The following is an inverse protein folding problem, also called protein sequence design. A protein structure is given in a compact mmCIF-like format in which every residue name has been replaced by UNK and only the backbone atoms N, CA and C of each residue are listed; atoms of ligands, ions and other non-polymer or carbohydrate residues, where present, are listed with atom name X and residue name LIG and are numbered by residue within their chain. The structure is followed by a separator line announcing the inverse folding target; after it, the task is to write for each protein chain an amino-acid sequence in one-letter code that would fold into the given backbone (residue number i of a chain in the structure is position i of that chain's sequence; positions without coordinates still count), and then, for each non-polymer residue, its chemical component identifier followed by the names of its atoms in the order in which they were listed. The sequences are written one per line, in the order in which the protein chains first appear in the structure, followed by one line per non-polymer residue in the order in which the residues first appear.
data_IF_272082757304
#
_entry.id   IF_272082757304
#
_cell.length_a   1.000
_cell.length_b   1.000
_cell.length_c   1.000
_cell.angle_alpha   90.00
_cell.angle_beta   90.00
_cell.angle_gamma   90.00
#
_symmetry.space_group_name_H-M   'P 1'
#
loop_
_entity.id
_entity.type
_entity.pdbx_description
1 polymer ?
#
# COMPACT_ATOMS: atom_id res chain seq x y z
N UNK A 1 -41.24 29.16 24.95
CA UNK A 1 -39.76 28.42 24.77
C UNK A 1 -39.39 28.46 23.73
N UNK A 2 -38.21 28.99 23.64
CA UNK A 2 -37.64 29.13 22.05
C UNK A 2 -37.23 28.09 21.50
N UNK A 3 -37.53 28.03 20.02
CA UNK A 3 -38.05 27.12 18.74
C UNK A 3 -37.40 25.94 19.05
N UNK A 4 -35.79 25.73 19.22
CA UNK A 4 -34.88 25.38 19.38
C UNK A 4 -35.00 23.81 20.16
N UNK A 5 -35.81 24.34 21.43
CA UNK A 5 -35.67 23.41 22.36
C UNK A 5 -37.38 22.99 22.58
N UNK A 6 -38.11 23.57 21.60
CA UNK A 6 -39.43 22.32 21.18
C UNK A 6 -39.28 21.49 20.36
N UNK A 7 -38.71 21.86 19.33
CA UNK A 7 -37.77 20.82 18.05
C UNK A 7 -37.25 19.78 18.56
N UNK A 8 -36.26 19.94 19.63
CA UNK A 8 -35.49 19.31 20.12
C UNK A 8 -36.47 18.06 20.64
N UNK A 9 -37.68 18.37 21.75
CA UNK A 9 -38.72 17.48 22.40
C UNK A 9 -39.37 16.79 21.44
N UNK A 10 -39.80 17.57 20.23
CA UNK A 10 -40.61 16.64 19.60
C UNK A 10 -39.70 15.54 18.86
N UNK A 11 -38.58 15.66 18.71
CA UNK A 11 -37.08 14.46 17.90
C UNK A 11 -37.07 13.27 19.02
N UNK A 12 -37.08 14.07 20.42
CA UNK A 12 -36.79 13.28 21.07
C UNK A 12 -37.92 12.01 21.51
N UNK A 13 -39.52 12.15 21.36
CA UNK A 13 -40.66 11.88 21.00
C UNK A 13 -40.76 11.52 19.77
N UNK A 14 -40.21 11.24 18.72
CA UNK A 14 -40.23 10.83 18.03
C UNK A 14 -38.98 9.46 17.27
N UNK A 15 -38.02 9.91 17.48
CA UNK A 15 -36.88 9.41 17.50
C UNK A 15 -36.47 8.33 18.31
N UNK A 16 -36.26 6.74 18.15
CA UNK A 16 -35.54 5.80 19.23
C UNK A 16 -33.99 6.71 19.45
N UNK A 17 -34.01 6.72 21.01
CA UNK A 17 -32.94 6.65 21.86
C UNK A 17 -32.30 5.80 22.42
N UNK A 18 -30.61 4.87 22.11
CA UNK A 18 -30.54 4.13 22.57
C UNK A 18 -29.40 4.46 23.83
N UNK A 19 -29.14 3.82 24.87
CA UNK A 19 -27.78 4.02 25.50
C UNK A 19 -26.48 3.52 24.90
N UNK A 20 -25.50 4.14 25.07
CA UNK A 20 -24.11 3.81 24.39
C UNK A 20 -23.81 2.49 24.60
N UNK A 21 -24.05 1.66 25.64
CA UNK A 21 -24.35 0.41 25.79
C UNK A 21 -24.74 -0.56 24.98
N UNK A 22 -26.02 -0.45 24.58
CA UNK A 22 -26.45 -0.77 23.50
C UNK A 22 -26.36 -0.66 22.37
N UNK A 23 -26.09 0.29 22.18
CA UNK A 23 -25.32 0.73 20.98
C UNK A 23 -24.25 -0.06 20.24
N UNK A 24 -23.19 0.28 21.22
CA UNK A 24 -22.11 -1.09 21.30
C UNK A 24 -22.14 -2.26 21.06
N UNK A 25 -23.51 -2.83 21.77
CA UNK A 25 -23.70 -4.33 21.38
C UNK A 25 -24.56 -4.37 20.20
N UNK A 26 -25.63 -3.64 19.63
CA UNK A 26 -25.71 -3.62 17.95
C UNK A 26 -25.12 -3.80 16.78
N UNK A 27 -23.98 -2.96 17.51
CA UNK A 27 -22.43 -2.73 16.32
C UNK A 27 -21.77 -3.77 16.64
N UNK A 28 -21.62 -4.29 17.28
CA UNK A 28 -20.94 -5.84 17.30
C UNK A 28 -21.87 -6.98 16.27
N UNK A 29 -23.07 -6.42 16.40
CA UNK A 29 -23.79 -7.51 15.69
C UNK A 29 -24.35 -7.00 13.97
N UNK A 30 -23.16 -6.31 13.42
CA UNK A 30 -23.73 -5.41 12.37
C UNK A 30 -24.57 -4.50 11.97
N UNK A 31 -25.26 -4.03 13.02
CA UNK A 31 -25.20 -2.69 13.22
C UNK A 31 -24.17 -1.54 12.63
N UNK A 32 -24.77 -0.43 11.72
CA UNK A 32 -23.74 0.99 11.20
C UNK A 32 -23.74 1.97 12.07
N UNK A 33 -22.98 2.12 12.95
CA UNK A 33 -22.61 3.47 13.67
C UNK A 33 -21.73 4.44 13.08
N UNK A 34 -22.86 5.51 12.70
CA UNK A 34 -22.46 6.58 12.18
C UNK A 34 -22.42 7.92 13.18
N UNK A 35 -20.67 8.55 13.07
CA UNK A 35 -20.11 9.57 13.81
C UNK A 35 -20.23 10.78 12.70
N UNK A 36 -21.35 11.64 13.03
CA UNK A 36 -21.92 12.87 12.72
C UNK A 36 -21.22 14.09 12.99
N UNK A 37 -20.74 14.02 14.23
CA UNK A 37 -19.29 14.96 14.73
C UNK A 37 -18.55 15.79 13.25
N UNK A 38 -17.91 16.61 13.71
CA UNK A 38 -16.92 17.53 12.34
C UNK A 38 -15.29 16.86 12.88
N UNK A 39 -14.56 16.59 12.14
CA UNK A 39 -12.89 16.06 11.74
C UNK A 39 -12.22 16.36 13.18
N UNK A 40 -12.42 17.73 13.53
CA UNK A 40 -11.48 17.97 14.71
C UNK A 40 -11.79 17.36 16.04
N UNK A 41 -13.64 17.15 16.21
CA UNK A 41 -13.97 16.53 17.15
C UNK A 41 -13.70 14.91 17.17
N UNK A 42 -13.93 14.40 15.60
CA UNK A 42 -13.28 13.15 15.78
C UNK A 42 -11.86 13.06 16.02
N UNK A 43 -10.94 13.73 15.56
CA UNK A 43 -9.32 13.52 15.91
C UNK A 43 -8.96 13.38 17.46
N UNK A 44 -10.36 13.73 18.38
CA UNK A 44 -10.08 13.56 19.78
C UNK A 44 -10.68 11.78 20.04
N UNK A 45 -10.69 11.09 19.31
CA UNK A 45 -11.23 9.62 19.17
C UNK A 45 -12.72 9.66 18.82
N UNK A 46 -13.28 8.71 17.94
CA UNK A 46 -14.50 7.74 17.82
C UNK A 46 -14.95 6.62 18.23
N UNK A 47 -15.66 5.99 18.30
CA UNK A 47 -15.81 4.29 18.26
C UNK A 47 -15.61 3.76 17.45
N UNK A 48 -14.91 2.82 17.98
CA UNK A 48 -14.11 1.73 16.96
C UNK A 48 -15.21 1.37 15.78
N UNK A 49 -14.39 1.25 14.49
CA UNK A 49 -15.00 0.92 13.34
C UNK A 49 -16.50 1.94 13.06
N UNK A 50 -16.46 3.14 13.76
CA UNK A 50 -17.60 3.51 13.35
C UNK A 50 -17.68 4.55 11.81
N UNK A 51 -18.41 4.56 10.69
CA UNK A 51 -18.49 5.12 9.72
C UNK A 51 -18.61 6.91 10.18
N UNK A 52 -17.34 7.94 9.73
CA UNK A 52 -17.48 9.02 9.88
C UNK A 52 -18.15 9.94 8.70
N UNK A 53 -18.94 10.59 9.08
CA UNK A 53 -19.57 11.39 8.05
C UNK A 53 -19.84 12.82 8.40
N UNK A 54 -19.47 13.85 8.73
CA UNK A 54 -19.27 15.09 9.62
C UNK A 54 -20.93 15.63 9.03
N UNK A 55 -21.74 16.08 9.79
CA UNK A 55 -23.16 16.19 9.72
C UNK A 55 -23.72 16.79 8.38
N UNK A 56 -22.79 18.03 8.10
CA UNK A 56 -22.68 18.49 6.68
C UNK A 56 -22.90 18.22 5.70
N UNK A 57 -22.28 17.10 5.31
CA UNK A 57 -22.47 16.29 4.09
C UNK A 57 -23.37 15.00 4.20
N UNK A 58 -23.94 15.02 5.05
CA UNK A 58 -24.69 13.58 5.72
C UNK A 58 -25.92 13.43 4.35
N UNK A 59 -26.64 14.43 3.76
CA UNK A 59 -27.61 14.14 3.41
C UNK A 59 -27.00 14.05 1.55
N UNK A 60 -26.03 14.19 1.15
CA UNK A 60 -25.42 14.12 0.44
C UNK A 60 -24.42 12.55 -0.20
N UNK A 61 -23.82 12.47 1.00
CA UNK A 61 -23.25 10.84 0.62
C UNK A 61 -23.47 9.90 1.27
N UNK A 62 -24.71 9.66 2.47
CA UNK A 62 -25.10 8.56 3.29
C UNK A 62 -25.18 7.56 2.13
N UNK A 63 -25.96 7.97 0.95
CA UNK A 63 -26.26 6.61 0.02
C UNK A 63 -24.97 5.95 -0.68
N UNK A 64 -24.18 6.34 -0.68
CA UNK A 64 -22.85 6.18 -1.79
C UNK A 64 -22.07 5.48 -0.05
N UNK A 65 -22.37 5.53 0.77
CA UNK A 65 -21.52 4.75 2.15
C UNK A 65 -22.15 3.62 2.80
N UNK A 66 -23.93 3.79 2.90
CA UNK A 66 -25.09 3.22 3.62
C UNK A 66 -25.90 3.39 1.96
N UNK A 67 -25.77 2.19 1.28
CA UNK A 67 -27.41 2.21 0.36
C UNK A 67 -28.22 1.09 0.66
N UNK A 68 -27.88 0.16 1.47
CA UNK A 68 -28.87 -0.59 2.20
C UNK A 68 -29.88 0.22 3.49
N UNK A 69 -30.89 0.82 2.91
CA UNK A 69 -31.72 2.02 3.87
C UNK A 69 -32.61 0.65 4.98
N UNK A 70 -32.58 -0.86 5.17
CA UNK A 70 -33.06 -1.54 6.07
C UNK A 70 -32.83 -1.97 6.74
N UNK A 71 -31.26 -0.81 6.78
CA UNK A 71 -30.08 -1.62 7.82
C UNK A 71 -30.09 -0.83 9.68
N UNK A 72 -29.46 -1.18 10.30
CA UNK A 72 -29.87 -0.84 11.72
C UNK A 72 -28.97 0.74 11.53
N UNK A 73 -28.88 1.59 11.69
CA UNK A 73 -28.46 2.83 11.86
C UNK A 73 -28.26 3.44 13.31
N UNK A 74 -26.96 3.26 13.74
CA UNK A 74 -26.69 4.15 15.42
C UNK A 74 -26.38 5.58 14.44
N UNK A 75 -26.56 6.64 14.85
CA UNK A 75 -26.39 7.71 15.16
C UNK A 75 -25.79 8.80 16.07
N UNK A 76 -24.51 9.10 15.83
CA UNK A 76 -23.75 9.78 17.42
C UNK A 76 -23.47 10.85 16.98
N UNK A 77 -23.27 12.00 17.88
CA UNK A 77 -22.52 13.59 18.03
C UNK A 77 -22.21 13.55 19.09
N UNK A 78 -21.28 14.40 19.29
CA UNK A 78 -20.51 14.74 20.89
C UNK A 78 -21.83 14.53 22.28
N UNK A 79 -22.90 14.96 22.33
CA UNK A 79 -24.01 15.10 23.14
C UNK A 79 -24.90 14.47 23.09
N UNK A 80 -25.80 14.11 21.96
CA UNK A 80 -26.88 13.41 21.96
C UNK A 80 -27.93 14.23 21.23
N UNK A 81 -27.82 15.80 21.08
CA UNK A 81 -29.04 16.55 20.10
C UNK A 81 -28.61 16.36 19.24
N UNK A 82 -26.84 16.68 17.93
CA UNK A 82 -26.84 16.26 17.03
C UNK A 82 -27.16 14.84 16.16
N UNK A 83 -27.50 14.41 16.54
CA UNK A 83 -27.64 12.93 16.29
C UNK A 83 -29.37 12.73 16.06
N UNK A 84 -29.78 13.50 16.99
CA UNK A 84 -31.60 13.76 16.50
C UNK A 84 -31.60 13.74 15.39
N UNK A 85 -31.18 15.40 15.00
CA UNK A 85 -31.59 16.29 14.01
C UNK A 85 -31.00 15.51 12.97
N UNK A 86 -29.63 14.84 12.56
CA UNK A 86 -29.57 13.68 11.81
C UNK A 86 -29.95 12.82 11.94
N UNK A 87 -30.26 12.24 12.67
CA UNK A 87 -31.77 10.43 12.33
C UNK A 87 -32.71 10.88 12.18
N UNK A 88 -33.15 12.55 12.20
CA UNK A 88 -34.43 12.75 11.53
C UNK A 88 -34.44 13.25 9.88
N UNK A 89 -33.14 13.60 9.69
CA UNK A 89 -32.83 13.51 8.29
C UNK A 89 -32.84 12.34 7.42
N UNK A 90 -31.94 11.57 7.91
CA UNK A 90 -31.71 9.85 7.44
C UNK A 90 -33.29 8.90 7.32
N UNK A 91 -34.57 9.71 8.50
CA UNK A 91 -35.75 8.72 7.99
C UNK A 91 -36.38 9.36 6.95
N UNK A 92 -36.14 10.78 6.83
CA UNK A 92 -36.51 11.50 5.83
C UNK A 92 -36.62 11.29 4.34
N UNK A 93 -35.07 10.65 4.21
CA UNK A 93 -34.42 10.05 3.11
C UNK A 93 -34.40 8.91 2.44
N UNK A 94 -35.48 8.13 3.96
CA UNK A 94 -35.85 6.62 3.56
C UNK A 94 -35.60 5.24 4.43
N UNK A 95 -34.78 6.01 5.60
CA UNK A 95 -34.05 4.63 6.41
C UNK A 95 -34.41 4.01 7.37
N UNK A 96 -34.58 3.03 7.47
CA UNK A 96 -36.10 2.37 7.96
C UNK A 96 -35.89 2.62 9.77
N UNK A 97 -34.92 1.99 9.87
CA UNK A 97 -34.27 1.89 11.60
C UNK A 97 -33.18 3.07 11.77
N UNK A 98 -33.81 4.17 12.20
CA UNK A 98 -32.62 4.52 12.89
C UNK A 98 -32.57 5.20 14.05
N UNK A 99 -31.45 5.11 14.96
CA UNK A 99 -31.50 5.15 16.03
C UNK A 99 -30.52 6.32 16.75
N UNK A 100 -30.63 7.37 17.66
CA UNK A 100 -29.86 8.61 18.12
C UNK A 100 -29.30 7.64 19.30
N UNK A 101 -27.76 7.71 20.01
CA UNK A 101 -27.15 7.54 20.79
C UNK A 101 -27.38 8.59 22.03
N UNK A 102 -27.88 8.20 23.27
CA UNK A 102 -28.13 9.21 23.83
C UNK A 102 -26.97 9.57 24.59
N UNK A 103 -26.56 11.06 25.18
CA UNK A 103 -25.50 11.53 25.18
C UNK A 103 -24.53 11.56 24.43
N UNK A 104 -24.49 11.07 23.27
CA UNK A 104 -23.41 10.77 22.05
C UNK A 104 -22.03 10.28 22.66
N UNK A 105 -20.55 11.19 22.06
CA UNK A 105 -19.43 9.97 22.06
C UNK A 105 -19.06 10.49 23.87
N UNK A 106 -19.58 11.57 24.39
CA UNK A 106 -19.38 12.14 25.75
C UNK A 106 -19.55 10.75 27.26
N UNK A 107 -20.87 10.40 26.53
CA UNK A 107 -21.85 9.25 27.34
C UNK A 107 -20.79 7.84 26.89
N UNK A 108 -20.33 7.92 25.93
CA UNK A 108 -19.49 6.64 25.19
C UNK A 108 -18.63 6.67 25.67
N UNK A 109 -17.24 7.15 26.10
CA UNK A 109 -16.23 7.68 27.07
C UNK A 109 -16.36 7.14 28.18
N UNK A 110 -16.84 8.26 29.23
CA UNK A 110 -17.88 8.20 30.78
C UNK A 110 -18.13 6.61 30.74
N UNK A 111 -18.95 5.84 30.15
CA UNK A 111 -19.49 4.06 29.76
C UNK A 111 -18.01 3.32 29.96
N UNK A 112 -16.81 4.24 29.39
CA UNK A 112 -15.48 2.90 29.48
C UNK A 112 -15.68 1.88 28.18
N UNK A 113 -16.21 2.47 27.28
CA UNK A 113 -16.22 1.95 25.81
C UNK A 113 -15.17 2.04 25.04
N UNK A 114 -14.89 1.40 24.07
CA UNK A 114 -13.71 1.11 23.03
C UNK A 114 -13.86 2.20 22.44
N UNK A 115 -13.32 3.38 21.91
CA UNK A 115 -12.58 3.78 20.90
C UNK A 115 -11.48 4.13 20.63
N UNK A 116 -11.22 3.96 19.07
CA UNK A 116 -9.87 4.40 18.54
C UNK A 116 -10.03 5.99 18.50
N UNK A 117 -8.61 6.72 18.61
CA UNK A 117 -8.07 8.16 18.13
C UNK A 117 -7.13 7.52 17.16
N UNK A 118 -8.12 7.91 15.45
CA UNK A 118 -8.58 8.11 14.27
C UNK A 118 -6.60 8.75 14.19
N UNK A 119 -6.00 7.93 12.90
CA UNK A 119 -4.63 9.45 12.34
C UNK A 119 -5.66 9.77 11.45
N UNK A 120 -4.99 10.95 11.35
CA UNK A 120 -5.72 12.25 10.33
C UNK A 120 -4.43 12.88 10.07
N UNK A 121 -4.62 13.52 8.77
CA UNK A 121 -3.91 14.29 8.04
C UNK A 121 -3.78 15.27 8.94
N UNK A 122 -2.90 16.39 8.80
CA UNK A 122 -3.20 17.66 9.31
C UNK A 122 -3.15 18.34 8.07
N UNK A 123 -2.55 19.82 8.06
CA UNK A 123 -3.15 20.71 7.39
C UNK A 123 -1.73 20.73 5.98
N UNK A 124 -0.84 20.24 6.25
CA UNK A 124 0.20 20.20 5.49
C UNK A 124 -0.04 18.68 4.82
N UNK A 125 -0.20 17.46 5.28
CA UNK A 125 -0.48 16.46 4.51
C UNK A 125 -1.51 16.43 3.65
N UNK A 126 -2.76 16.79 4.14
CA UNK A 126 -4.16 17.60 3.17
C UNK A 126 -3.60 18.24 2.11
N UNK A 127 -2.91 19.42 2.10
CA UNK A 127 -2.63 19.61 1.15
C UNK A 127 -1.44 19.18 0.02
N UNK A 128 -0.52 18.63 0.65
CA UNK A 128 0.45 17.74 -0.29
C UNK A 128 0.17 16.62 -1.05
N UNK A 129 -1.26 15.77 -0.27
CA UNK A 129 -1.77 14.99 -0.76
C UNK A 129 -3.09 15.42 -1.10
N UNK A 130 -3.50 16.31 -1.66
CA UNK A 130 -5.16 16.70 -1.81
C UNK A 130 -5.05 16.07 -2.96
N UNK A 131 -5.12 15.97 -3.95
CA UNK A 131 -5.21 15.12 -5.18
C UNK A 131 -5.52 13.15 -4.79
N UNK A 132 -4.66 12.96 -4.32
CA UNK A 132 -5.28 11.70 -3.70
C UNK A 132 -6.37 11.59 -3.23
N UNK A 133 -6.82 12.48 -2.23
CA UNK A 133 -7.66 12.48 -1.15
C UNK A 133 -8.94 12.62 -2.05
N UNK A 134 -9.20 13.30 -3.61
CA UNK A 134 -10.39 13.40 -4.53
C UNK A 134 -10.25 11.98 -4.69
N UNK A 135 -9.68 10.91 -5.09
CA UNK A 135 -10.03 9.70 -5.40
C UNK A 135 -10.70 8.61 -4.67
N UNK A 136 -12.16 8.37 -4.87
CA UNK A 136 -12.90 7.56 -4.15
C UNK A 136 -12.12 6.33 -3.61
N UNK A 137 -11.30 5.66 -4.39
CA UNK A 137 -10.46 4.19 -4.08
C UNK A 137 -9.23 4.65 -2.96
N UNK A 138 -9.04 5.68 -2.64
CA UNK A 138 -7.92 6.28 -2.05
C UNK A 138 -8.17 6.80 -0.98
N UNK A 139 -8.64 8.10 -0.97
CA UNK A 139 -9.60 9.39 0.02
C UNK A 139 -8.40 9.40 0.98
N UNK A 140 -9.09 9.86 2.41
CA UNK A 140 -8.04 9.76 3.76
C UNK A 140 -7.29 8.83 4.21
N UNK A 141 -8.30 7.96 3.95
CA UNK A 141 -8.22 6.55 5.08
C UNK A 141 -7.01 5.78 4.05
N UNK A 142 -7.08 6.05 2.57
CA UNK A 142 -5.99 5.11 1.70
C UNK A 142 -4.80 5.67 1.67
N UNK A 143 -4.61 7.03 1.89
CA UNK A 143 -3.69 7.95 2.12
C UNK A 143 -2.72 7.92 3.15
N UNK A 144 -3.15 7.30 4.80
CA UNK A 144 -3.47 7.22 6.08
C UNK A 144 -2.32 5.73 5.70
N UNK A 145 -3.27 4.98 4.94
CA UNK A 145 -2.77 3.46 4.94
C UNK A 145 -1.15 3.40 4.30
N UNK A 146 -1.02 4.76 2.99
CA UNK A 146 0.54 4.73 2.47
C UNK A 146 1.40 4.98 3.55
N UNK A 147 0.99 6.22 4.19
CA UNK A 147 1.96 6.77 5.28
C UNK A 147 2.23 5.87 6.41
N UNK A 148 1.70 4.74 6.59
CA UNK A 148 1.54 3.67 7.64
C UNK A 148 2.21 2.48 6.65
N UNK A 149 2.19 2.91 5.13
CA UNK A 149 3.09 1.31 4.56
C UNK A 149 4.64 1.51 4.73
N UNK A 150 5.87 0.14 4.72
CA UNK A 150 6.95 0.51 4.21
C UNK A 150 7.54 -0.46 3.07
N UNK A 151 8.10 0.16 2.20
CA UNK A 151 8.26 -0.77 0.85
C UNK A 151 9.88 -1.10 1.14
N UNK A 152 10.33 -1.80 0.57
CA UNK A 152 11.71 -2.19 0.64
C UNK A 152 12.11 -1.92 -0.72
N UNK A 153 13.27 -1.53 -1.29
CA UNK A 153 13.67 -0.97 -2.42
C UNK A 153 15.35 -2.07 -2.90
N UNK A 154 15.29 -2.63 -3.35
CA UNK A 154 16.21 -3.70 -3.79
C UNK A 154 17.18 -3.12 -4.95
N UNK A 155 17.78 -2.00 -4.98
CA UNK A 155 18.56 -1.53 -5.93
C UNK A 155 17.93 -0.08 -6.26
N UNK A 156 19.05 1.35 -5.96
CA UNK A 156 18.60 2.30 -6.24
C UNK A 156 19.14 2.70 -7.31
N UNK A 157 19.06 2.11 -8.61
CA UNK A 157 19.51 1.89 -9.93
C UNK A 157 18.63 2.34 -11.10
N UNK A 158 18.36 2.22 -12.13
CA UNK A 158 17.85 2.77 -13.39
C UNK A 158 16.02 1.98 -13.28
N UNK A 159 15.75 1.23 -12.38
CA UNK A 159 14.16 0.71 -12.25
C UNK A 159 14.06 0.96 -10.51
N UNK A 160 14.97 1.01 -9.43
CA UNK A 160 14.48 1.36 -8.56
C UNK A 160 14.36 3.11 -8.37
N UNK A 161 14.99 3.69 -9.06
CA UNK A 161 15.17 5.46 -9.33
C UNK A 161 13.71 6.06 -9.43
N UNK A 162 13.00 5.95 -10.99
CA UNK A 162 11.54 6.42 -11.09
C UNK A 162 10.61 5.65 -9.80
N UNK A 163 10.81 4.45 -9.16
CA UNK A 163 10.02 3.82 -8.26
C UNK A 163 9.95 4.53 -6.68
N UNK A 164 11.43 4.81 -6.74
CA UNK A 164 11.38 5.26 -5.40
C UNK A 164 10.86 7.15 -5.83
N UNK A 165 11.23 8.21 -6.44
CA UNK A 165 10.49 9.25 -6.55
C UNK A 165 8.83 9.04 -6.33
N UNK A 166 8.22 8.25 -7.52
CA UNK A 166 6.60 8.06 -7.18
C UNK A 166 6.36 7.74 -5.43
N UNK A 167 7.06 6.49 -5.15
CA UNK A 167 6.87 5.98 -4.01
C UNK A 167 6.49 7.37 -2.96
N UNK A 168 7.53 8.03 -2.86
CA UNK A 168 7.82 9.33 -1.86
C UNK A 168 7.16 10.24 -2.22
N UNK A 169 7.09 10.64 -3.74
CA UNK A 169 5.60 11.53 -3.76
C UNK A 169 4.26 11.21 -3.12
N UNK A 170 3.94 10.10 -3.52
CA UNK A 170 2.74 9.43 -3.23
C UNK A 170 2.64 9.20 -1.69
N UNK A 171 3.66 9.39 -1.09
CA UNK A 171 3.75 9.31 0.48
C UNK A 171 3.58 7.48 1.36
N UNK A 172 4.24 7.39 0.43
CA UNK A 172 4.68 6.08 1.54
C UNK A 172 5.46 6.65 2.20
N UNK A 173 5.07 5.85 3.88
CA UNK A 173 5.70 6.54 4.83
C UNK A 173 7.19 5.93 5.24
N UNK A 174 7.44 4.59 4.73
CA UNK A 174 8.67 4.32 5.04
C UNK A 174 9.32 3.94 3.96
N UNK A 175 10.46 4.03 3.71
CA UNK A 175 11.41 3.35 2.29
C UNK A 175 12.60 3.03 2.83
N UNK A 176 12.72 1.70 2.60
CA UNK A 176 14.13 1.50 2.66
C UNK A 176 14.71 0.87 1.42
N UNK A 177 15.87 1.48 0.95
CA UNK A 177 17.00 1.26 -0.20
C UNK A 177 18.38 0.54 -0.04
N UNK A 178 18.48 -0.26 -0.36
CA UNK A 178 19.40 -1.41 -0.35
C UNK A 178 20.20 -1.20 -1.68
N UNK A 179 21.53 -1.07 -1.72
CA UNK A 179 22.60 -0.26 -2.73
C UNK A 179 23.89 -0.42 -1.89
N UNK A 180 24.85 -1.38 -2.83
CA UNK A 180 26.21 -1.20 -2.19
C UNK A 180 27.06 -0.60 -3.04
N UNK A 181 26.66 -0.06 -4.38
CA UNK A 181 27.20 0.39 -5.26
C UNK A 181 27.29 2.49 -5.09
N UNK A 182 28.10 3.08 -5.49
CA UNK A 182 28.51 4.19 -5.95
C UNK A 182 27.75 4.84 -7.32
N UNK A 183 27.30 6.14 -7.11
CA UNK A 183 27.28 6.76 -8.05
C UNK A 183 27.87 6.87 -9.33
N UNK A 184 27.64 6.38 -10.66
CA UNK A 184 28.91 6.15 -11.86
C UNK A 184 28.19 7.45 -13.05
N UNK A 185 29.07 7.81 -13.55
CA UNK A 185 28.21 9.22 -14.63
C UNK A 185 28.46 8.35 -15.52
N UNK A 186 28.76 6.92 -16.25
CA UNK A 186 28.30 6.18 -17.07
C UNK A 186 26.52 5.75 -17.00
N UNK A 187 25.76 5.44 -15.50
CA UNK A 187 24.90 4.95 -14.92
C UNK A 187 24.09 6.13 -14.69
N UNK A 188 24.42 7.97 -15.68
CA UNK A 188 23.59 9.03 -14.98
C UNK A 188 22.16 9.00 -16.52
N UNK A 189 22.38 8.06 -17.40
CA UNK A 189 21.43 8.35 -18.48
C UNK A 189 20.40 7.56 -18.28
N UNK A 190 20.38 6.89 -17.26
CA UNK A 190 18.92 5.91 -16.89
C UNK A 190 18.58 6.10 -14.97
N UNK A 191 19.46 6.68 -14.18
CA UNK A 191 19.45 6.10 -13.09
C UNK A 191 19.39 8.28 -12.60
N UNK A 192 17.93 8.34 -12.80
CA UNK A 192 17.43 9.96 -12.63
C UNK A 192 17.44 10.07 -11.54
N UNK A 193 17.65 9.29 -10.23
CA UNK A 193 17.49 9.86 -8.78
C UNK A 193 18.91 10.23 -8.44
N UNK A 194 20.08 9.94 -9.16
CA UNK A 194 21.07 10.78 -9.30
C UNK A 194 21.27 11.94 -9.86
N UNK A 195 22.55 12.40 -9.69
CA UNK A 195 22.94 14.06 -9.88
C UNK A 195 24.80 13.45 -10.59
N UNK A 196 24.74 14.77 -11.14
CA UNK A 196 26.36 14.71 -11.90
C UNK A 196 27.26 15.27 -10.74
N UNK A 197 26.62 15.89 -9.67
CA UNK A 197 27.27 16.83 -8.96
C UNK A 197 27.56 15.41 -7.69
N UNK A 198 26.38 14.29 -7.63
CA UNK A 198 26.87 13.55 -6.49
C UNK A 198 27.47 12.15 -7.00
N UNK A 199 28.14 11.88 -8.42
CA UNK A 199 29.07 11.52 -8.64
C UNK A 199 30.31 11.00 -7.76
N UNK A 200 30.48 9.00 -7.43
CA UNK A 200 30.92 8.91 -6.10
C UNK A 200 30.66 8.87 -5.10
N UNK A 201 29.42 9.41 -4.99
CA UNK A 201 28.85 9.02 -3.30
C UNK A 201 28.14 7.48 -3.53
N UNK A 202 27.60 7.45 -2.21
CA UNK A 202 27.03 6.12 -2.05
C UNK A 202 25.84 5.97 -3.07
N UNK A 203 25.34 5.19 -3.02
CA UNK A 203 23.86 5.48 -4.00
C UNK A 203 22.61 5.46 -3.06
N UNK A 204 22.92 4.63 -2.08
CA UNK A 204 21.54 4.95 -1.09
C UNK A 204 21.59 6.18 -0.82
N UNK A 205 23.22 7.23 -0.14
CA UNK A 205 22.96 8.27 0.55
C UNK A 205 22.37 9.27 -0.48
N UNK A 206 22.76 9.41 -1.47
CA UNK A 206 21.97 9.93 -2.80
C UNK A 206 21.30 9.77 -3.06
N UNK A 207 20.56 8.92 -3.19
CA UNK A 207 18.68 8.48 -3.32
C UNK A 207 18.11 9.08 -2.27
N UNK A 208 18.60 8.97 -1.08
CA UNK A 208 18.16 9.19 0.62
C UNK A 208 17.83 10.96 0.57
N UNK A 209 19.05 11.58 -0.24
CA UNK A 209 19.02 12.94 -0.48
C UNK A 209 17.71 13.30 -0.85
N UNK A 210 17.77 13.06 -2.79
CA UNK A 210 16.58 13.17 -2.98
C UNK A 210 15.21 12.82 -2.96
N UNK A 211 14.73 12.10 -2.08
CA UNK A 211 13.71 11.81 -1.64
C UNK A 211 13.31 12.50 -0.31
N UNK A 212 14.45 13.26 0.52
CA UNK A 212 14.03 13.86 1.44
C UNK A 212 13.61 14.81 0.63
N UNK A 213 14.74 15.48 0.06
CA UNK A 213 14.21 16.55 -0.48
C UNK A 213 12.79 17.11 -1.43
N UNK A 214 12.45 15.73 -1.63
CA UNK A 214 10.80 15.72 -2.35
C UNK A 214 10.01 15.45 -1.35
N UNK A 215 9.64 14.87 -0.30
CA UNK A 215 9.19 15.02 0.67
C UNK A 215 9.95 14.40 1.88
N UNK A 216 9.93 15.45 3.08
CA UNK A 216 10.59 15.31 4.17
C UNK A 216 9.65 14.14 5.17
N UNK A 217 8.86 13.68 4.57
CA UNK A 217 7.44 13.33 5.64
C UNK A 217 7.86 11.92 5.96
N UNK A 218 8.93 11.52 4.33
CA UNK A 218 8.57 9.83 4.52
C UNK A 218 10.21 9.32 4.90
N UNK A 219 10.25 8.76 5.67
CA UNK A 219 10.99 7.94 6.86
C UNK A 219 11.99 7.23 5.41
N UNK A 220 13.23 7.53 5.08
CA UNK A 220 14.13 7.06 4.69
C UNK A 220 15.54 5.89 5.02
N UNK A 221 15.19 4.91 4.91
CA UNK A 221 16.08 3.85 5.81
C UNK A 221 17.11 3.48 4.51
N UNK A 222 18.31 3.59 4.53
CA UNK A 222 19.36 3.42 4.14
C UNK A 222 20.06 2.14 4.03
N UNK A 223 20.56 1.06 3.64
CA UNK A 223 21.10 -0.28 3.84
C UNK A 223 22.20 -0.14 2.81
N UNK A 224 23.58 0.29 3.50
CA UNK A 224 24.71 0.30 1.88
C UNK A 224 25.09 -1.42 2.27
N UNK A 225 24.89 -2.10 1.56
CA UNK A 225 25.07 -3.55 1.91
C UNK A 225 25.00 -4.37 0.56
N UNK A 226 25.67 -5.02 0.15
CA UNK A 226 25.52 -6.80 -0.63
C UNK A 226 24.50 -7.66 -0.03
N UNK A 227 22.99 -7.45 -0.78
CA UNK A 227 21.92 -8.67 -0.01
C UNK A 227 22.66 -10.03 0.00
N UNK A 228 22.86 -10.67 0.87
CA UNK A 228 23.17 -12.21 0.97
C UNK A 228 22.13 -13.39 2.29
N UNK A 229 22.68 -14.22 2.06
CA UNK A 229 21.53 -15.39 2.76
C UNK A 229 22.03 -14.63 4.48
N UNK A 230 22.54 -14.44 4.66
CA UNK A 230 22.83 -13.91 6.19
C UNK A 230 22.32 -12.29 6.67
N UNK A 231 21.94 -11.94 5.73
CA UNK A 231 21.10 -10.69 6.10
C UNK A 231 19.92 -10.23 5.62
N UNK A 232 19.47 -11.13 4.53
CA UNK A 232 18.07 -11.07 3.91
C UNK A 232 17.02 -11.43 4.78
N UNK A 233 16.94 -12.29 5.52
CA UNK A 233 15.54 -12.43 6.49
C UNK A 233 15.50 -11.79 8.12
N UNK A 234 16.59 -10.84 8.29
CA UNK A 234 16.35 -9.70 9.25
C UNK A 234 15.73 -8.74 8.51
N UNK A 235 16.48 -8.21 7.04
CA UNK A 235 16.49 -6.90 6.27
C UNK A 235 14.20 -7.16 6.00
N UNK A 236 13.89 -8.40 5.49
CA UNK A 236 12.69 -8.30 4.85
C UNK A 236 11.57 -8.13 5.97
N UNK A 237 11.66 -9.03 6.61
CA UNK A 237 10.64 -8.90 8.17
C UNK A 237 10.38 -7.20 8.53
N UNK A 238 11.09 -6.61 8.16
CA UNK A 238 10.77 -5.16 8.41
C UNK A 238 9.80 -4.47 7.58
N UNK A 239 9.28 -4.84 6.69
CA UNK A 239 8.97 -4.16 5.10
C UNK A 239 7.96 -5.26 5.45
N UNK A 240 6.72 -4.13 4.44
CA UNK A 240 5.40 -5.00 4.37
C UNK A 240 5.52 -5.24 2.14
N UNK A 241 6.17 -4.63 1.29
CA UNK A 241 6.54 -4.79 -0.28
C UNK A 241 7.96 -4.74 -0.74
N UNK A 242 8.36 -5.51 -1.38
CA UNK A 242 9.63 -5.29 -1.56
C UNK A 242 9.26 -5.12 -3.44
N UNK A 243 10.23 -4.14 -3.63
CA UNK A 243 10.70 -3.74 -5.29
C UNK A 243 11.61 -4.62 -5.70
N UNK A 244 11.79 -5.44 -6.38
CA UNK A 244 12.91 -5.94 -7.35
C UNK A 244 13.14 -5.01 -8.30
N UNK A 245 14.33 -4.28 -8.22
CA UNK A 245 15.03 -3.78 -9.57
C UNK A 245 16.41 -4.43 -9.54
N UNK A 246 16.54 -5.25 -9.16
CA UNK A 246 18.14 -6.03 -9.56
C UNK A 246 18.15 -6.98 -10.90
N UNK A 247 19.45 -6.25 -11.09
CA UNK A 247 20.04 -6.27 -12.42
C UNK A 247 21.18 -7.58 -12.19
N UNK A 248 21.08 -8.33 -11.16
CA UNK A 248 21.72 -9.50 -11.53
C UNK A 248 20.80 -11.09 -11.16
N UNK A 249 21.49 -12.28 -11.39
CA UNK A 249 20.52 -13.52 -11.07
C UNK A 249 20.68 -13.57 -10.22
N UNK A 250 21.71 -13.98 -9.65
CA UNK A 250 21.44 -13.90 -8.03
C UNK A 250 21.09 -13.70 -6.63
N UNK A 251 21.27 -12.20 -7.30
CA UNK A 251 19.90 -11.33 -5.93
C UNK A 251 18.61 -12.00 -6.37
N UNK A 252 18.23 -11.44 -7.94
CA UNK A 252 16.91 -12.39 -8.44
C UNK A 252 16.29 -13.76 -7.53
N UNK A 253 17.21 -14.54 -7.28
CA UNK A 253 16.88 -15.52 -6.82
C UNK A 253 16.45 -15.58 -5.58
N UNK A 254 17.54 -14.97 -4.57
CA UNK A 254 17.67 -14.76 -3.08
C UNK A 254 16.27 -14.05 -2.78
N UNK A 255 15.81 -12.88 -3.57
CA UNK A 255 15.06 -12.02 -3.33
C UNK A 255 13.49 -12.63 -3.44
N UNK A 256 13.21 -13.24 -4.54
CA UNK A 256 12.33 -14.33 -4.40
C UNK A 256 12.23 -15.34 -3.16
N UNK A 257 13.15 -15.97 -3.20
CA UNK A 257 13.16 -17.20 -2.27
C UNK A 257 12.56 -16.53 -0.54
N UNK A 258 12.95 -15.62 -0.27
CA UNK A 258 12.94 -14.55 1.06
C UNK A 258 11.43 -14.07 1.12
N UNK A 259 11.29 -13.63 -0.34
CA UNK A 259 9.67 -13.22 -0.72
C UNK A 259 8.61 -13.95 -0.28
N UNK A 260 9.16 -15.22 -0.82
CA UNK A 260 8.29 -16.56 -0.63
C UNK A 260 8.27 -16.96 0.94
N UNK A 261 9.22 -17.19 1.78
CA UNK A 261 9.18 -17.60 3.02
C UNK A 261 9.13 -16.41 3.49
N UNK A 262 8.70 -15.55 3.65
CA UNK A 262 8.49 -14.22 4.64
C UNK A 262 6.75 -14.00 4.32
N UNK A 263 6.06 -14.50 3.01
CA UNK A 263 5.03 -14.27 2.42
C UNK A 263 4.72 -12.87 2.53
N UNK A 264 5.59 -12.15 2.11
CA UNK A 264 5.64 -11.27 0.72
C UNK A 264 5.41 -10.64 -0.28
N UNK A 265 5.13 -9.94 -0.54
CA UNK A 265 4.52 -10.20 -2.35
C UNK A 265 6.17 -9.11 -2.97
N UNK A 266 6.61 -9.49 -3.94
CA UNK A 266 8.11 -9.21 -4.94
C UNK A 266 6.95 -8.67 -6.03
N UNK A 267 7.19 -7.66 -5.98
CA UNK A 267 6.58 -6.63 -7.24
C UNK A 267 8.52 -6.83 -8.33
N UNK A 268 8.30 -7.81 -9.17
CA UNK A 268 9.50 -7.88 -9.93
C UNK A 268 9.59 -7.12 -11.69
N UNK A 269 10.72 -6.21 -11.41
CA UNK A 269 10.80 -6.32 -13.10
C UNK A 269 12.13 -6.22 -13.81
N UNK A 270 11.91 -6.53 -15.16
CA UNK A 270 13.45 -6.65 -15.57
C UNK A 270 13.27 -6.21 -17.23
N UNK A 271 13.95 -6.12 -17.67
CA UNK A 271 14.74 -5.03 -18.78
C UNK A 271 15.80 -5.61 -19.32
N UNK A 272 15.36 -5.59 -21.03
CA UNK A 272 16.92 -6.39 -21.94
C UNK A 272 16.89 -5.59 -23.09
N UNK A 273 17.82 -4.71 -23.40
CA UNK A 273 17.77 -3.95 -24.66
C UNK A 273 16.87 -2.47 -25.06
N UNK A 274 15.33 -3.43 -25.71
CA UNK A 274 14.17 -2.07 -25.51
C UNK A 274 12.78 -3.01 -25.16
N UNK A 275 13.08 -3.89 -24.42
CA UNK A 275 11.96 -5.17 -23.90
C UNK A 275 11.99 -4.80 -22.33
N UNK A 276 10.77 -4.67 -22.15
CA UNK A 276 10.55 -4.78 -20.32
C UNK A 276 9.98 -5.97 -20.16
N UNK A 277 9.88 -6.45 -18.80
CA UNK A 277 9.21 -7.53 -18.11
C UNK A 277 8.62 -6.87 -16.94
N UNK A 278 7.22 -6.84 -16.35
CA UNK A 278 6.85 -6.67 -15.04
C UNK A 278 5.74 -7.83 -14.59
N UNK A 279 6.00 -8.21 -13.41
CA UNK A 279 4.76 -9.10 -12.74
C UNK A 279 4.79 -9.56 -11.21
N UNK A 280 3.91 -9.67 -10.73
CA UNK A 280 3.95 -9.19 -8.98
C UNK A 280 4.24 -11.17 -8.25
N UNK A 281 5.28 -11.39 -8.04
CA UNK A 281 5.08 -12.42 -7.25
C UNK A 281 4.98 -12.42 -6.27
N UNK A 282 3.85 -13.28 -5.62
CA UNK A 282 3.15 -13.17 -4.73
C UNK A 282 2.25 -14.89 -4.52
N UNK A 283 2.86 -15.24 -3.86
CA UNK A 283 2.11 -17.09 -4.14
C UNK A 283 0.92 -17.08 -2.71
N UNK A 284 1.28 -16.24 -1.93
CA UNK A 284 0.28 -16.03 -0.26
C UNK A 284 -1.01 -15.21 -1.03
N UNK A 285 -1.83 -14.68 -1.96
CA UNK A 285 -2.18 -13.68 -2.04
C UNK A 285 -3.41 -14.02 -2.90
N UNK A 286 -4.47 -14.12 -1.92
CA UNK A 286 -5.87 -15.03 -1.46
C UNK A 286 -6.67 -14.65 -2.74
N UNK A 287 -7.04 -13.52 -3.92
CA UNK A 287 -7.55 -13.47 -4.43
C UNK A 287 -7.14 -14.17 -5.39
N UNK A 288 -5.90 -14.49 -6.06
CA UNK A 288 -5.89 -15.50 -6.98
C UNK A 288 -4.37 -16.29 -6.43
N UNK A 289 -4.29 -17.65 -7.12
CA UNK A 289 -3.00 -18.38 -6.68
C UNK A 289 -2.14 -18.11 -7.51
N UNK A 290 -1.34 -17.04 -7.28
CA UNK A 290 0.03 -16.55 -8.37
C UNK A 290 1.25 -17.81 -8.12
N UNK A 291 2.18 -17.75 -8.73
CA UNK A 291 3.36 -18.93 -8.70
C UNK A 291 4.70 -17.57 -8.28
N UNK A 292 5.65 -18.21 -8.02
CA UNK A 292 7.37 -17.32 -7.55
C UNK A 292 8.10 -17.37 -8.97
N UNK A 293 9.26 -16.83 -8.70
CA UNK A 293 10.75 -16.68 -9.84
C UNK A 293 10.44 -18.14 -10.13
N UNK A 294 10.79 -19.27 -9.22
CA UNK A 294 11.34 -20.26 -9.78
C UNK A 294 10.23 -21.20 -10.12
N UNK A 295 8.82 -20.91 -10.28
CA UNK A 295 8.18 -21.53 -11.31
C UNK A 295 8.24 -20.94 -12.62
N UNK A 296 9.04 -19.86 -13.43
CA UNK A 296 9.14 -19.77 -14.34
C UNK A 296 11.03 -20.01 -14.53
N UNK A 297 11.15 -19.91 -13.99
CA UNK A 297 13.04 -20.13 -14.28
C UNK A 297 13.17 -21.07 -12.99
N UNK A 298 13.00 -22.79 -12.69
CA UNK A 298 13.23 -23.27 -11.46
C UNK A 298 15.09 -23.57 -11.22
N UNK A 299 15.86 -23.19 -12.05
CA UNK A 299 17.13 -23.51 -11.94
C UNK A 299 18.04 -22.60 -12.64
N UNK A 300 18.89 -22.10 -11.91
CA UNK A 300 19.90 -21.30 -12.31
C UNK A 300 20.40 -21.22 -13.37
N UNK A 301 20.41 -20.27 -14.89
CA UNK A 301 21.35 -20.78 -15.51
C UNK A 301 22.89 -20.33 -15.35
N UNK A 302 23.75 -21.04 -16.05
CA UNK A 302 25.31 -21.38 -15.72
C UNK A 302 25.59 -19.85 -16.21
N UNK A 303 26.45 -19.35 -15.32
CA UNK A 303 27.61 -17.49 -15.69
C UNK A 303 27.08 -17.27 -16.92
N UNK A 304 28.02 -18.03 -17.98
CA UNK A 304 28.08 -17.41 -19.44
C UNK A 304 27.10 -17.26 -19.95
N UNK A 305 25.91 -17.22 -20.04
CA UNK A 305 24.70 -17.98 -20.45
C UNK A 305 23.84 -16.58 -19.83
N UNK A 306 24.22 -15.57 -19.20
CA UNK A 306 23.38 -14.16 -18.75
C UNK A 306 24.08 -13.07 -18.85
N UNK A 307 24.53 -12.55 -19.32
CA UNK A 307 25.44 -11.34 -19.29
C UNK A 307 24.36 -10.06 -18.77
N UNK A 308 24.90 -9.10 -17.85
CA UNK A 308 24.18 -8.23 -17.27
C UNK A 308 23.69 -7.32 -17.93
N UNK A 309 22.98 -6.34 -17.89
CA UNK A 309 22.12 -5.19 -18.54
C UNK A 309 23.30 -4.14 -18.88
N UNK A 310 24.23 -3.45 -17.92
CA UNK A 310 25.33 -3.37 -17.97
C UNK A 310 26.35 -3.40 -19.66
N UNK A 311 26.73 -4.90 -19.45
CA UNK A 311 27.47 -5.41 -20.75
C UNK A 311 26.34 -5.23 -22.13
N UNK A 312 25.03 -6.24 -22.15
CA UNK A 312 24.27 -5.77 -23.35
C UNK A 312 24.11 -4.85 -23.88
N UNK A 313 23.86 -4.03 -23.14
CA UNK A 313 23.18 -2.24 -23.16
C UNK A 313 21.89 -2.38 -23.15
N UNK A 314 21.38 -0.99 -22.67
CA UNK A 314 19.51 -0.95 -22.40
C UNK A 314 19.12 0.31 -23.02
N UNK A 315 17.85 0.79 -23.76
CA UNK A 315 17.72 2.08 -23.46
C UNK A 315 17.71 2.46 -21.96
N UNK A 316 18.39 3.68 -21.96
CA UNK A 316 17.76 4.47 -20.80
C UNK A 316 16.66 4.43 -20.58
N UNK A 317 15.31 4.97 -20.90
CA UNK A 317 14.10 5.09 -20.83
C UNK A 317 13.58 4.09 -20.17
N UNK A 318 13.63 3.07 -20.61
CA UNK A 318 13.13 1.65 -20.21
C UNK A 318 12.74 0.97 -18.73
N UNK A 319 14.09 1.08 -18.59
CA UNK A 319 14.11 1.04 -17.01
C UNK A 319 13.05 1.95 -15.98
N UNK A 320 12.91 3.40 -16.58
CA UNK A 320 12.32 4.25 -15.83
C UNK A 320 10.84 4.10 -16.68
N UNK A 321 10.33 3.05 -17.37
CA UNK A 321 8.98 3.00 -17.52
C UNK A 321 8.58 1.47 -16.95
N UNK A 322 9.77 0.95 -16.63
CA UNK A 322 9.31 -0.27 -15.79
C UNK A 322 9.47 0.00 -14.39
N UNK A 323 9.47 0.61 -14.26
CA UNK A 323 10.03 1.38 -12.90
C UNK A 323 8.57 2.08 -11.71
N UNK A 324 8.32 2.40 -13.25
CA UNK A 324 6.77 3.30 -12.47
C UNK A 324 5.59 2.28 -12.65
N UNK A 325 5.40 1.21 -13.96
CA UNK A 325 5.44 0.17 -13.78
C UNK A 325 5.33 -0.36 -12.18
N UNK A 326 6.39 -0.70 -11.69
CA UNK A 326 6.47 -1.44 -10.45
C UNK A 326 5.80 -0.20 -9.24
N UNK A 327 5.84 1.02 -9.31
CA UNK A 327 5.63 1.51 -8.14
C UNK A 327 3.85 1.69 -8.45
N UNK A 328 3.27 1.55 -9.83
CA UNK A 328 1.76 1.29 -10.03
C UNK A 328 1.25 -0.07 -9.32
N UNK A 329 1.92 -1.27 -9.25
CA UNK A 329 1.17 -2.19 -8.76
C UNK A 329 1.99 -2.34 -6.63
N UNK A 330 3.04 -1.61 -6.82
CA UNK A 330 2.97 -1.06 -4.94
C UNK A 330 1.70 -0.62 -4.61
N UNK A 331 1.36 0.75 -5.31
CA UNK A 331 0.38 1.06 -5.10
C UNK A 331 -0.93 0.45 -4.89
N UNK A 332 -1.51 -0.42 -6.05
CA UNK A 332 -2.08 -1.48 -5.55
C UNK A 332 -2.39 -2.25 -4.80
N UNK A 333 -1.12 -2.78 -4.08
CA UNK A 333 -1.25 -3.66 -3.60
C UNK A 333 -1.03 -3.17 -1.58
N UNK A 334 -0.41 -1.86 -1.83
CA UNK A 334 -0.75 -1.43 -0.40
C UNK A 334 -1.64 -1.11 -0.05
N UNK A 335 -2.73 -0.47 -1.12
CA UNK A 335 -3.76 0.15 -0.82
C UNK A 335 -5.18 -0.92 -1.03
N UNK A 336 -4.94 -1.67 -1.21
CA UNK A 336 -5.94 -2.91 -1.70
C UNK A 336 -6.73 -2.79 -2.56
N UNK A 337 -6.20 -1.97 -3.85
CA UNK A 337 -7.17 -1.74 -4.80
C UNK A 337 -6.79 -2.46 -6.17
N UNK A 338 -7.60 -2.46 -7.37
CA UNK A 338 -7.81 -3.23 -8.44
C UNK A 338 -7.06 -4.60 -8.90
N UNK A 339 -6.34 -4.96 -9.64
CA UNK A 339 -6.42 -6.45 -9.35
C UNK A 339 -4.74 -6.22 -9.90
N UNK A 340 -3.64 -6.80 -9.09
CA UNK A 340 -2.60 -7.25 -9.17
C UNK A 340 -1.78 -8.00 -10.09
N UNK A 341 -0.67 -8.21 -10.74
CA UNK A 341 0.10 -8.47 -11.28
C UNK A 341 0.27 -10.11 -11.20
N UNK A 342 -0.44 -10.65 -9.97
CA UNK A 342 -0.11 -11.67 -9.30
C UNK A 342 -1.25 -13.13 -10.73
N UNK A 343 0.05 -14.03 -10.51
CA UNK A 343 -0.01 -14.89 -11.77
C UNK A 343 -0.35 -14.37 -13.61
N UNK A 344 0.82 -12.94 -13.74
CA UNK A 344 0.56 -12.46 -15.19
C UNK A 344 1.66 -11.70 -15.13
N UNK A 345 2.35 -11.94 -16.35
CA UNK A 345 3.34 -10.98 -16.85
C UNK A 345 2.86 -9.84 -17.83
N UNK A 346 3.03 -8.54 -17.68
CA UNK A 346 3.12 -7.85 -18.53
C UNK A 346 5.14 -7.52 -19.13
N UNK A 347 4.37 -7.97 -20.74
CA UNK A 347 5.75 -7.06 -21.62
C UNK A 347 5.47 -6.09 -22.08
N UNK A 348 6.65 -5.26 -22.14
CA UNK A 348 6.78 -3.69 -23.09
C UNK A 348 7.21 -4.23 -24.29
N UNK A 349 6.77 -4.06 -25.16
CA UNK A 349 7.89 -4.11 -26.37
C UNK A 349 8.02 -2.19 -26.83
N UNK A 350 9.50 -1.87 -26.49
CA UNK A 350 9.31 -0.28 -26.30
C UNK A 350 9.73 0.27 -28.13
N UNK A 351 10.02 -0.54 -29.27
CA UNK A 351 9.95 -0.33 -30.68
C UNK A 351 9.07 -0.22 -31.46
N UNK A 352 7.90 -1.20 -30.99
CA UNK A 352 6.40 -1.35 -31.60
C UNK A 352 5.47 -0.37 -30.65
N UNK A 353 5.91 -0.11 -29.18
CA UNK A 353 5.01 0.63 -28.52
C UNK A 353 4.05 -0.52 -28.08
N UNK A 354 4.13 -1.60 -27.42
CA UNK A 354 2.94 -2.21 -27.28
C UNK A 354 3.21 -2.94 -26.03
N UNK A 355 1.90 -3.32 -25.29
CA UNK A 355 2.31 -4.22 -24.49
C UNK A 355 1.12 -5.13 -24.21
N UNK A 356 2.08 -6.32 -23.77
CA UNK A 356 1.34 -7.98 -23.84
C UNK A 356 0.84 -8.39 -22.66
N UNK A 357 0.04 -9.30 -22.16
CA UNK A 357 -0.18 -9.98 -21.19
C UNK A 357 -0.24 -11.41 -21.11
N UNK A 358 1.03 -11.87 -20.61
CA UNK A 358 0.51 -13.45 -20.26
C UNK A 358 0.50 -13.94 -19.19
N UNK A 359 -0.22 -15.23 -19.49
CA UNK A 359 -0.85 -15.90 -17.86
C UNK A 359 0.57 -16.44 -17.32
N UNK A 360 0.84 -16.43 -15.84
CA UNK A 360 1.93 -17.22 -15.36
C UNK A 360 1.31 -18.41 -14.45
N UNK A 361 1.47 -20.07 -15.04
CA UNK A 361 1.41 -20.83 -13.95
C UNK A 361 2.44 -21.31 -12.92
N UNK A 362 1.35 -20.99 -11.61
CA UNK A 362 2.12 -22.35 -10.57
C UNK A 362 2.77 -23.42 -11.09
N UNK A 363 3.48 -24.16 -10.72
CA UNK A 363 4.44 -25.20 -10.49
C UNK A 363 3.47 -25.84 -9.05
N UNK A 364 2.81 -26.65 -8.88
CA UNK A 364 2.08 -27.52 -7.87
C UNK A 364 3.67 -28.05 -7.26
N UNK A 365 4.49 -28.52 -7.96
CA UNK A 365 5.85 -29.04 -7.81
C UNK A 365 7.00 -28.27 -7.13
N UNK A 366 6.64 -26.74 -7.49
CA UNK A 366 7.58 -26.20 -6.85
C UNK A 366 8.04 -26.10 -5.60
N UNK A 367 9.42 -26.45 -5.54
CA UNK A 367 10.25 -26.74 -4.28
C UNK A 367 10.42 -25.45 -3.19
N UNK A 368 9.92 -24.31 -3.67
CA UNK A 368 9.38 -23.04 -2.76
C UNK A 368 8.12 -22.77 -2.56
N UNK A 369 7.60 -22.85 -3.66
CA UNK A 369 6.24 -22.11 -2.83
C UNK A 369 4.51 -23.06 -3.57
N UNK A 370 5.45 -24.65 -3.65
CA UNK A 370 4.25 -25.98 -4.00
C UNK A 370 3.79 -25.93 -2.61
N UNK A 371 2.32 -26.65 -2.71
CA UNK A 371 2.27 -27.25 -1.73
C UNK A 371 2.40 -28.04 -0.68
N UNK A 372 2.87 -27.84 0.22
CA UNK A 372 3.62 -28.61 0.99
C UNK A 372 4.95 -28.65 0.66
N UNK A 373 5.15 -27.45 0.54
CA UNK A 373 6.59 -26.97 0.50
C UNK A 373 7.45 -26.48 1.79
N UNK A 374 8.94 -27.12 1.99
CA UNK A 374 9.35 -27.05 3.35
C UNK A 374 11.00 -26.21 2.66
N UNK A 375 10.22 -24.70 2.76
CA UNK A 375 11.69 -23.73 2.38
C UNK A 375 12.54 -23.82 3.59
N UNK A 376 13.60 -24.55 3.00
CA UNK A 376 14.49 -24.90 3.39
C UNK A 376 16.18 -23.58 3.49
N UNK A 377 17.02 -23.84 3.66
CA UNK A 377 18.34 -22.33 3.50
C UNK A 377 17.90 -21.99 2.04
N UNK A 378 18.94 -20.94 1.92
CA UNK A 378 18.67 -20.03 0.45
C UNK A 378 19.73 -20.69 -0.38
N UNK A 379 20.15 -21.12 -1.56
CA UNK A 379 20.88 -21.86 -2.09
C UNK A 379 21.81 -20.93 -2.67
N UNK A 380 23.19 -21.45 -2.50
CA UNK A 380 24.28 -20.43 -3.44
C UNK A 380 24.27 -19.82 -4.63
N UNK A 381 23.60 -18.78 -5.25
CA UNK A 381 22.93 -19.13 -6.60
C UNK A 381 24.40 -18.31 -7.29
N UNK A 382 25.22 -17.64 -6.75
CA UNK A 382 26.40 -17.39 -7.04
C UNK A 382 27.43 -18.24 -7.43
N UNK A 383 27.70 -19.43 -6.51
CA UNK A 383 28.17 -20.42 -6.09
C UNK A 383 27.84 -21.55 -7.73
N UNK A 384 26.47 -21.53 -7.39
CA UNK A 384 26.12 -22.41 -8.23
C UNK A 384 26.15 -21.59 -10.55
N UNK A 385 25.65 -20.54 -10.52
CA UNK A 385 26.57 -20.29 -11.41
C UNK A 385 27.88 -19.66 -11.49
N UNK A 386 29.15 -19.87 -11.02
CA UNK A 386 30.01 -19.74 -10.86
C UNK A 386 30.78 -21.26 -11.37
N UNK A 387 30.32 -22.03 -11.11
CA UNK A 387 30.55 -23.55 -11.58
C UNK A 387 30.91 -23.79 -13.47
N UNK A 388 31.69 -24.38 -13.77
CA UNK A 388 31.74 -24.93 -15.15
C UNK A 388 30.39 -25.64 -15.98
N UNK A 389 30.02 -25.30 -16.63
CA UNK A 389 28.59 -26.20 -17.08
C UNK A 389 29.65 -27.64 -17.24
N UNK A 390 28.80 -28.61 -16.63
CA UNK A 390 29.18 -29.83 -16.85
C UNK A 390 29.56 -30.53 -17.74
#
# INVERSE_FOLDING_TARGET
MKGKNQRLAELQASIVEIEPKEAFALQQQGAVLLDVRETDEVANGSPNDALRLSRGFLELKIEEQVPDSDRILLVMCAGGSRSLFAADSLQKLGYEDVRSVAGGFNRWKNNGLAFEVPRLLDAEGRDRYSRHLLLPEVGEAGQIKLLDSKVLLIGAGGLGSPAAYYLAAAGVGTMGLVDHDVVDRSNLQRQIIHTDARVGTSKVASAKEAITALNPDVNVIGHEMHLNRENVDELFSQYDLILDGTDNLPTRYLVNDACVKHGIPNIHAAVYRFEGQITVFWPGYEKRRGGCYRCMFPVPPPADSAPSCSEIGVLGVLPGVMGLLQAVEAMKILLDIGDPLVGRMMYYDALAARFSEFKLKRKENCQFCGDGAEIGEYEDVAQVCAAPAG
#
